data_IF_697595065985
#
_entry.id   IF_697595065985
#
_cell.length_a   1.000
_cell.length_b   1.000
_cell.length_c   1.000
_cell.angle_alpha   90.00
_cell.angle_beta   90.00
_cell.angle_gamma   90.00
#
_symmetry.space_group_name_H-M   'P 1'
#
loop_
_entity.id
_entity.type
_entity.pdbx_description
1 polymer ?
#
# COMPACT_ATOMS: atom_id res chain seq x y z
N UNK A 1 59.99 -8.32 -24.85
CA UNK A 1 59.40 -8.48 -23.51
C UNK A 1 58.74 -7.06 -23.43
N UNK A 2 59.17 -5.67 -24.04
CA UNK A 2 58.60 -4.41 -23.19
C UNK A 2 57.22 -4.45 -24.31
N UNK A 3 56.90 -5.25 -25.45
CA UNK A 3 55.65 -5.21 -25.51
C UNK A 3 54.42 -5.68 -24.96
N UNK A 4 55.14 -6.53 -24.23
CA UNK A 4 54.24 -7.48 -23.33
C UNK A 4 53.69 -6.83 -22.00
N UNK A 5 54.82 -6.05 -21.45
CA UNK A 5 54.42 -5.33 -20.22
C UNK A 5 54.18 -4.34 -20.57
N UNK A 6 54.24 -3.58 -21.51
CA UNK A 6 53.01 -2.74 -22.03
C UNK A 6 51.46 -2.90 -22.17
N UNK A 7 51.32 -4.09 -22.74
CA UNK A 7 50.52 -4.59 -23.37
C UNK A 7 49.59 -4.94 -21.24
N UNK A 8 50.44 -5.73 -20.64
CA UNK A 8 49.92 -5.68 -18.85
C UNK A 8 49.88 -4.51 -18.24
N UNK A 9 50.60 -3.59 -18.29
CA UNK A 9 49.81 -2.56 -17.92
C UNK A 9 49.08 -1.76 -18.37
N UNK A 10 48.64 -1.75 -19.74
CA UNK A 10 47.22 -1.27 -20.06
C UNK A 10 46.09 -2.08 -19.98
N UNK A 11 45.85 -3.41 -19.78
CA UNK A 11 44.85 -4.27 -19.02
C UNK A 11 44.72 -3.61 -17.84
N UNK A 12 45.79 -3.53 -17.12
CA UNK A 12 46.05 -3.10 -15.50
C UNK A 12 45.26 -2.07 -15.24
N UNK A 13 45.70 -1.05 -16.16
CA UNK A 13 45.11 0.44 -16.23
C UNK A 13 43.65 0.62 -16.55
N UNK A 14 42.99 -0.89 -17.42
CA UNK A 14 41.38 -0.79 -17.90
C UNK A 14 40.88 -1.18 -16.80
N UNK A 15 41.73 -2.12 -16.26
CA UNK A 15 41.02 -2.76 -15.02
C UNK A 15 40.32 -1.74 -14.29
N UNK A 16 41.61 -1.16 -13.57
CA UNK A 16 41.49 0.06 -12.84
C UNK A 16 40.50 1.07 -13.10
N UNK A 17 40.66 1.97 -14.21
CA UNK A 17 39.68 2.73 -14.49
C UNK A 17 37.96 1.41 -14.19
N UNK A 18 37.83 0.62 -14.82
CA UNK A 18 36.57 0.01 -14.29
C UNK A 18 36.16 -0.66 -13.40
N UNK A 19 36.76 -0.67 -12.36
CA UNK A 19 37.00 -0.58 -10.79
C UNK A 19 36.43 0.90 -10.20
N UNK A 20 36.90 1.76 -10.83
CA UNK A 20 37.07 3.21 -11.16
C UNK A 20 35.52 3.81 -11.25
N UNK A 21 35.30 3.53 -12.55
CA UNK A 21 33.58 3.75 -13.23
C UNK A 21 32.40 3.03 -12.17
N UNK A 22 32.85 2.12 -11.42
CA UNK A 22 31.53 1.29 -10.60
C UNK A 22 31.60 1.85 -9.22
N UNK A 23 32.71 2.07 -8.49
CA UNK A 23 32.86 3.60 -7.00
C UNK A 23 31.48 3.94 -7.54
N UNK A 24 32.14 5.28 -8.63
CA UNK A 24 31.44 5.93 -8.85
C UNK A 24 29.72 6.42 -9.87
N UNK A 25 29.63 4.73 -10.40
CA UNK A 25 27.68 4.39 -10.54
C UNK A 25 27.88 4.19 -8.88
N UNK A 26 28.27 3.32 -8.36
CA UNK A 26 27.67 3.12 -6.69
C UNK A 26 27.23 4.16 -5.85
N UNK A 27 27.98 5.37 -6.02
CA UNK A 27 28.16 6.28 -5.27
C UNK A 27 26.87 7.11 -5.85
N UNK A 28 27.16 7.69 -7.34
CA UNK A 28 25.58 7.98 -8.00
C UNK A 28 24.01 7.45 -7.14
N UNK A 29 24.30 6.25 -7.30
CA UNK A 29 23.10 5.09 -6.81
C UNK A 29 23.03 5.49 -5.08
N UNK A 30 23.47 5.73 -4.47
CA UNK A 30 23.82 6.37 -3.35
C UNK A 30 22.94 7.68 -2.86
N UNK A 31 23.74 8.23 -3.80
CA UNK A 31 23.45 10.16 -3.66
C UNK A 31 21.86 9.88 -3.94
N UNK A 32 21.24 9.14 -5.15
CA UNK A 32 19.86 8.95 -5.35
C UNK A 32 19.42 8.82 -4.38
N UNK A 33 19.78 7.18 -3.72
CA UNK A 33 18.76 7.00 -2.91
C UNK A 33 18.38 7.90 -1.63
N UNK A 34 19.69 8.37 -1.33
CA UNK A 34 19.27 9.52 -0.30
C UNK A 34 18.33 10.81 -0.55
N UNK A 35 18.58 11.11 -1.58
CA UNK A 35 17.81 12.35 -2.35
C UNK A 35 16.33 12.14 -2.22
N UNK A 36 16.31 10.94 -2.23
CA UNK A 36 14.62 10.30 -2.57
C UNK A 36 13.91 9.99 -1.15
N UNK A 37 15.27 9.69 -0.20
CA UNK A 37 14.44 9.58 1.06
C UNK A 37 14.35 10.73 1.58
N UNK A 38 15.53 11.82 1.61
CA UNK A 38 14.78 13.23 2.01
C UNK A 38 13.96 13.83 1.37
N UNK A 39 13.13 13.71 -0.03
CA UNK A 39 12.23 14.07 -0.39
C UNK A 39 10.95 13.53 0.04
N UNK A 40 10.57 11.90 0.78
CA UNK A 40 10.09 11.19 1.65
C UNK A 40 10.15 11.95 2.94
N UNK A 41 10.54 12.13 3.33
CA UNK A 41 10.70 13.01 4.63
C UNK A 41 10.18 14.57 4.31
N UNK A 42 10.60 15.44 3.56
CA UNK A 42 9.70 16.52 3.34
C UNK A 42 8.10 16.61 3.05
N UNK A 43 7.69 15.51 2.34
CA UNK A 43 6.37 15.27 1.99
C UNK A 43 5.47 14.55 3.16
N UNK A 44 6.16 13.86 3.83
CA UNK A 44 5.49 13.03 4.89
C UNK A 44 5.21 14.62 5.98
N UNK A 45 6.09 15.31 6.01
CA UNK A 45 5.88 16.79 7.09
C UNK A 45 4.95 17.33 6.76
N UNK A 46 4.93 17.82 5.76
CA UNK A 46 3.71 18.12 4.48
C UNK A 46 2.23 18.27 4.90
N UNK A 47 2.78 16.59 4.51
CA UNK A 47 1.00 16.10 4.81
C UNK A 47 0.97 16.14 6.35
N UNK A 48 1.51 16.16 7.37
CA UNK A 48 1.28 15.86 8.90
C UNK A 48 1.00 17.63 9.26
N UNK A 49 1.48 18.50 8.89
CA UNK A 49 1.06 19.81 8.71
C UNK A 49 0.15 19.87 8.33
N UNK A 50 -0.88 19.83 7.41
CA UNK A 50 -1.95 19.74 6.85
C UNK A 50 -2.70 19.23 7.55
N UNK A 51 -2.56 17.68 7.97
CA UNK A 51 -3.65 16.95 9.16
C UNK A 51 -3.68 17.62 10.38
N UNK A 52 -2.59 18.48 10.73
CA UNK A 52 -2.97 19.40 12.17
C UNK A 52 -3.71 20.18 11.50
N UNK A 53 -3.43 21.27 10.34
CA UNK A 53 -3.98 22.40 10.31
C UNK A 53 -5.81 21.93 10.52
N UNK A 54 -5.87 20.65 9.40
CA UNK A 54 -7.61 20.11 9.31
C UNK A 54 -8.34 19.51 11.17
N UNK A 55 -7.24 19.03 11.46
CA UNK A 55 -7.63 18.61 12.60
C UNK A 55 -8.11 20.46 13.82
N UNK A 56 -7.07 21.31 13.58
CA UNK A 56 -7.65 22.49 14.56
C UNK A 56 -8.68 23.18 13.45
N UNK A 57 -9.38 23.25 12.28
CA UNK A 57 -10.26 23.72 11.91
C UNK A 57 -11.50 23.18 11.86
N UNK A 58 -11.41 21.28 12.25
CA UNK A 58 -12.58 20.99 12.86
C UNK A 58 -13.11 20.83 14.15
N UNK A 59 -12.13 21.37 14.73
CA UNK A 59 -12.50 21.61 16.51
C UNK A 59 -12.76 23.15 16.08
N UNK A 60 -12.44 24.33 15.86
CA UNK A 60 -12.80 25.28 15.63
C UNK A 60 -14.53 25.27 15.14
N UNK A 61 -14.66 24.75 14.03
CA UNK A 61 -15.94 24.49 13.61
C UNK A 61 -16.90 23.59 14.49
N UNK A 62 -16.61 22.68 14.91
CA UNK A 62 -17.41 22.24 16.14
C UNK A 62 -17.01 23.15 17.43
N UNK A 63 -16.21 23.97 17.93
CA UNK A 63 -16.58 24.79 18.66
C UNK A 63 -17.71 25.99 18.46
N UNK A 64 -17.74 26.31 17.58
CA UNK A 64 -18.25 27.49 16.57
C UNK A 64 -20.06 26.93 16.96
N UNK A 65 -20.33 25.65 16.12
CA UNK A 65 -21.38 24.86 16.39
C UNK A 65 -22.23 24.83 17.57
N UNK A 66 -21.37 24.33 18.69
CA UNK A 66 -21.63 24.58 20.24
C UNK A 66 -22.11 25.58 20.82
N UNK A 67 -21.55 27.09 20.11
CA UNK A 67 -21.70 28.22 21.22
C UNK A 67 -22.67 28.61 20.05
N UNK A 68 -23.20 28.23 18.81
CA UNK A 68 -24.41 28.76 18.48
C UNK A 68 -25.49 28.14 18.37
N UNK A 69 -25.37 27.02 19.28
CA UNK A 69 -26.39 25.68 20.08
C UNK A 69 -26.72 26.78 21.37
N UNK A 70 -25.43 26.79 22.02
CA UNK A 70 -25.73 27.63 23.18
C UNK A 70 -26.46 29.05 23.42
N UNK A 71 -26.33 29.98 22.39
CA UNK A 71 -26.71 31.11 22.04
C UNK A 71 -28.22 30.90 21.52
N UNK A 72 -28.58 29.90 21.15
CA UNK A 72 -29.65 29.97 20.68
C UNK A 72 -30.63 28.75 22.05
N UNK A 73 -29.91 28.28 22.42
CA UNK A 73 -30.79 28.01 23.49
C UNK A 73 -31.13 29.15 24.88
N UNK A 74 -29.93 29.92 24.64
CA UNK A 74 -30.18 31.46 25.48
C UNK A 74 -31.18 31.86 25.68
N UNK A 75 -31.67 32.27 24.03
CA UNK A 75 -33.03 33.14 23.44
C UNK A 75 -33.57 32.30 23.67
N UNK A 76 -34.02 31.03 23.62
CA UNK A 76 -35.39 30.18 24.75
C UNK A 76 -36.06 30.94 25.55
N UNK A 77 -34.82 30.76 26.40
CA UNK A 77 -34.51 30.82 28.22
C UNK A 77 -35.43 31.99 28.35
N UNK A 78 -34.67 33.08 27.68
CA UNK A 78 -35.00 34.60 27.69
C UNK A 78 -36.26 35.27 27.68
N UNK A 79 -36.29 34.49 26.37
CA UNK A 79 -37.65 34.78 26.21
C UNK A 79 -38.91 34.15 26.92
N UNK A 80 -39.20 33.09 27.36
CA UNK A 80 -39.88 32.43 28.23
C UNK A 80 -39.80 33.41 29.49
N UNK A 81 -38.57 33.58 30.29
CA UNK A 81 -38.63 34.14 31.68
C UNK A 81 -39.26 35.63 31.34
N UNK A 82 -39.05 36.27 29.86
CA UNK A 82 -39.98 38.42 29.62
C UNK A 82 -41.46 37.30 29.47
N UNK A 83 -41.87 36.43 29.05
CA UNK A 83 -43.24 36.09 28.96
C UNK A 83 -44.10 35.61 29.94
N UNK A 84 -43.10 35.01 31.15
CA UNK A 84 -44.06 34.91 32.34
C UNK A 84 -43.64 36.27 33.28
N UNK A 85 -42.66 36.95 33.27
CA UNK A 85 -42.59 38.60 34.00
C UNK A 85 -44.14 39.24 33.25
N UNK A 86 -44.59 39.00 32.25
CA UNK A 86 -45.17 39.77 31.60
C UNK A 86 -46.44 39.39 31.89
N UNK A 87 -46.89 38.24 31.52
CA UNK A 87 -48.03 37.42 32.38
C UNK A 87 -48.43 37.79 34.01
N UNK A 88 -47.33 37.86 35.12
CA UNK A 88 -47.25 38.32 36.58
C UNK A 88 -47.91 39.88 36.28
N UNK A 89 -47.08 40.75 35.38
CA UNK A 89 -47.62 42.05 35.36
C UNK A 89 -48.89 42.73 34.83
N UNK A 90 -49.23 41.74 33.92
CA UNK A 90 -50.44 42.00 33.21
C UNK A 90 -51.65 41.47 34.82
N UNK A 91 -51.29 40.36 35.20
CA UNK A 91 -52.23 39.66 36.21
C UNK A 91 -52.58 41.20 37.73
N UNK A 92 -51.10 41.72 37.93
CA UNK A 92 -51.55 42.63 38.91
C UNK A 92 -51.96 43.65 38.36
N UNK A 93 -52.05 44.06 36.99
CA UNK A 93 -52.71 45.48 36.22
C UNK A 93 -54.26 45.30 36.78
N UNK A 94 -54.25 43.96 36.28
CA UNK A 94 -56.15 43.84 36.00
C UNK A 94 -56.61 43.34 37.41
N UNK A 95 -55.53 43.46 38.45
CA UNK A 95 -56.48 43.16 39.87
C UNK A 95 -56.65 44.67 40.70
N UNK A 96 -55.55 45.79 40.64
CA UNK A 96 -55.70 47.09 40.27
C UNK A 96 -56.47 47.65 40.37
N UNK A 97 -56.94 47.43 38.73
CA UNK A 97 -58.27 47.96 37.64
C UNK A 97 -59.67 47.58 38.42
N UNK A 98 -59.61 45.92 38.80
CA UNK A 98 -60.65 45.59 39.85
C UNK A 98 -61.40 45.93 40.74
N UNK A 99 -60.07 46.30 42.08
CA UNK A 99 -59.99 46.93 42.81
C UNK A 99 -60.68 48.58 42.94
N UNK A 100 -60.12 49.13 42.05
CA UNK A 100 -60.69 50.94 41.40
C UNK A 100 -62.33 50.89 40.92
N UNK A 101 -62.45 49.55 40.27
CA UNK A 101 -64.07 49.76 39.98
C UNK A 101 -64.87 49.33 41.10
N UNK A 102 -64.41 48.56 42.45
CA UNK A 102 -65.20 47.90 43.00
C UNK A 102 -65.00 49.02 44.57
N UNK A 103 -64.01 49.99 44.09
CA UNK A 103 -64.46 50.96 45.44
C UNK A 103 -65.17 52.67 44.73
N UNK A 104 -65.80 52.33 44.03
CA UNK A 104 -66.66 53.71 43.23
C UNK A 104 -68.19 53.11 43.69
N UNK A 105 -68.52 53.93 44.53
CA UNK A 105 -69.98 53.42 44.94
C UNK A 105 -71.11 53.52 43.98
N UNK A 106 -71.02 54.89 43.32
CA UNK A 106 -71.77 55.52 42.26
C UNK A 106 -71.81 55.13 40.75
N UNK A 107 -73.11 54.23 40.06
CA UNK A 107 -73.25 53.49 39.25
C UNK A 107 -72.46 54.47 37.81
N UNK A 108 -73.07 55.59 37.82
CA UNK A 108 -72.55 56.17 36.40
C UNK A 108 -70.99 56.91 36.11
N UNK A 109 -70.09 56.95 37.70
CA UNK A 109 -69.23 57.21 37.95
C UNK A 109 -68.53 55.70 37.62
N UNK A 110 -68.98 54.64 37.64
CA UNK A 110 -68.38 52.93 37.70
C UNK A 110 -68.35 52.36 35.97
N UNK A 111 -69.63 53.42 35.50
CA UNK A 111 -69.62 53.04 34.13
C UNK A 111 -68.47 54.08 33.61
N UNK A 112 -68.30 55.21 33.27
CA UNK A 112 -67.49 55.69 32.73
C UNK A 112 -66.43 55.24 33.17
N UNK A 113 -65.33 55.06 34.23
CA UNK A 113 -64.29 54.74 34.62
C UNK A 113 -64.07 53.43 33.78
N UNK A 114 -65.08 52.22 33.45
CA UNK A 114 -64.91 51.32 32.95
C UNK A 114 -64.84 51.78 31.68
N UNK A 115 -65.74 52.48 30.85
CA UNK A 115 -65.27 53.07 29.67
C UNK A 115 -63.96 53.46 29.06
N UNK A 116 -63.60 54.65 30.56
CA UNK A 116 -61.88 54.50 29.92
C UNK A 116 -61.11 53.69 29.72
N UNK A 117 -61.52 52.54 30.99
CA UNK A 117 -60.36 51.63 30.93
C UNK A 117 -60.58 50.05 30.09
N UNK A 118 -61.58 50.62 29.49
CA UNK A 118 -61.62 50.06 28.24
C UNK A 118 -61.37 50.21 27.12
N UNK A 119 -61.28 51.44 26.78
CA UNK A 119 -60.50 52.59 25.66
C UNK A 119 -59.51 52.46 25.65
N UNK A 120 -58.41 52.61 26.92
CA UNK A 120 -57.26 52.63 27.02
C UNK A 120 -56.60 51.00 27.26
N UNK A 121 -57.33 49.92 27.65
CA UNK A 121 -57.21 48.79 27.50
C UNK A 121 -56.87 48.35 25.89
N UNK A 122 -57.81 48.45 25.08
CA UNK A 122 -58.09 48.42 23.42
C UNK A 122 -56.77 49.13 22.74
N UNK A 123 -56.35 49.94 23.24
CA UNK A 123 -54.96 50.98 22.81
C UNK A 123 -53.88 50.38 23.04
N UNK A 124 -53.63 49.79 24.38
CA UNK A 124 -52.84 49.02 25.05
C UNK A 124 -52.44 47.41 24.22
N UNK A 125 -53.81 47.20 24.16
CA UNK A 125 -54.02 45.74 23.10
C UNK A 125 -53.35 46.03 21.99
N UNK A 126 -53.85 46.78 20.61
CA UNK A 126 -53.18 47.14 19.45
C UNK A 126 -51.99 47.28 19.70
N UNK A 127 -51.31 48.12 20.85
CA UNK A 127 -49.78 48.43 20.47
C UNK A 127 -49.09 47.74 20.98
N UNK A 128 -49.26 46.14 22.26
CA UNK A 128 -49.29 45.30 22.37
C UNK A 128 -48.86 44.25 20.94
N UNK A 129 -50.10 44.01 20.07
CA UNK A 129 -49.80 43.33 19.30
C UNK A 129 -48.65 43.54 17.77
N UNK A 130 -49.16 45.39 17.92
CA UNK A 130 -47.71 45.65 17.09
C UNK A 130 -46.15 45.38 17.48
N UNK A 131 -45.92 45.83 18.75
CA UNK A 131 -44.84 45.38 19.42
C UNK A 131 -44.81 43.53 19.52
N UNK A 132 -45.44 43.52 19.66
CA UNK A 132 -45.53 41.56 19.64
C UNK A 132 -44.84 41.03 18.02
N UNK A 133 -45.83 41.49 16.89
CA UNK A 133 -45.44 41.43 15.78
C UNK A 133 -44.26 41.81 15.03
N UNK A 134 -43.81 42.79 15.70
CA UNK A 134 -41.92 43.69 15.17
C UNK A 134 -41.02 42.60 16.46
N UNK A 135 -41.57 42.35 17.29
CA UNK A 135 -40.48 41.22 18.24
C UNK A 135 -40.81 39.52 17.40
N UNK A 136 -41.62 39.37 17.16
CA UNK A 136 -41.15 37.95 16.16
C UNK A 136 -40.73 38.18 15.21
N UNK A 137 -41.24 39.26 14.02
CA UNK A 137 -40.34 39.41 12.81
C UNK A 137 -38.45 39.57 13.43
N UNK A 138 -38.18 40.25 14.35
CA UNK A 138 -36.84 40.49 14.41
C UNK A 138 -36.34 39.07 15.25
N UNK A 139 -37.23 38.42 15.61
CA UNK A 139 -36.85 36.66 16.06
C UNK A 139 -36.95 36.18 14.88
N UNK A 140 -37.85 36.33 14.06
CA UNK A 140 -37.53 35.13 12.67
C UNK A 140 -36.34 35.52 12.12
N UNK A 141 -35.80 36.64 11.76
CA UNK A 141 -34.73 37.15 10.97
C UNK A 141 -33.57 36.63 11.63
N UNK A 142 -33.78 36.73 12.93
CA UNK A 142 -32.45 36.15 14.25
C UNK A 142 -32.54 34.60 13.97
N UNK A 143 -33.12 34.19 13.55
CA UNK A 143 -33.65 32.15 13.51
C UNK A 143 -33.11 32.15 12.17
N UNK A 144 -33.43 32.64 10.93
CA UNK A 144 -32.69 32.93 9.95
C UNK A 144 -31.44 32.90 9.32
N UNK A 145 -31.21 33.79 10.34
CA UNK A 145 -29.31 34.19 10.52
C UNK A 145 -28.50 33.02 10.71
N UNK A 146 -29.24 32.39 12.14
CA UNK A 146 -28.70 31.09 12.80
C UNK A 146 -28.55 30.31 12.15
N UNK A 147 -29.78 29.48 11.22
CA UNK A 147 -29.88 29.01 10.57
C UNK A 147 -29.05 29.04 8.84
N UNK A 148 -28.85 30.04 8.31
CA UNK A 148 -27.64 30.25 7.47
C UNK A 148 -26.62 30.32 7.99
N UNK A 149 -26.32 30.61 9.19
CA UNK A 149 -25.22 30.51 10.04
C UNK A 149 -24.85 28.91 10.09
N UNK A 150 -25.49 28.35 10.81
CA UNK A 150 -25.71 26.88 10.46
C UNK A 150 -25.17 25.72 9.27
N UNK A 151 -25.89 26.48 8.28
CA UNK A 151 -26.21 25.91 6.97
C UNK A 151 -24.70 26.46 6.10
N UNK A 152 -23.69 27.42 6.52
CA UNK A 152 -22.68 27.73 5.73
C UNK A 152 -21.71 26.58 6.25
N UNK A 153 -21.37 26.77 8.48
CA UNK A 153 -20.67 25.74 8.97
C UNK A 153 -21.19 24.19 8.60
N UNK A 154 -22.46 24.11 8.46
CA UNK A 154 -22.07 22.49 7.73
C UNK A 154 -21.61 22.94 6.21
N UNK A 155 -21.74 23.30 5.63
CA UNK A 155 -20.88 23.28 4.08
C UNK A 155 -19.31 23.24 4.33
N UNK A 156 -19.22 24.30 5.07
CA UNK A 156 -17.31 24.30 5.82
C UNK A 156 -16.70 22.95 6.22
N UNK A 157 -17.51 22.30 6.95
CA UNK A 157 -17.45 20.48 7.21
C UNK A 157 -17.61 19.66 6.06
N UNK A 158 -18.50 19.61 5.21
CA UNK A 158 -18.35 19.07 4.25
C UNK A 158 -16.98 19.31 3.28
N UNK A 159 -16.67 20.43 3.47
CA UNK A 159 -15.74 20.80 2.29
C UNK A 159 -14.21 20.39 3.13
N UNK A 160 -14.35 20.37 4.29
CA UNK A 160 -13.21 20.13 4.98
C UNK A 160 -13.05 18.13 5.15
N UNK A 161 -13.79 17.78 5.04
CA UNK A 161 -14.13 16.37 5.05
C UNK A 161 -13.60 15.70 3.23
N UNK A 162 -13.93 16.67 2.49
CA UNK A 162 -13.36 16.50 1.09
C UNK A 162 -12.13 16.58 1.06
N UNK A 163 -11.32 17.61 1.71
CA UNK A 163 -10.09 17.92 1.98
C UNK A 163 -9.69 16.75 2.52
N UNK A 164 -9.87 16.11 3.87
CA UNK A 164 -9.56 14.77 4.36
C UNK A 164 -9.34 13.46 3.51
N UNK A 165 -10.17 13.87 2.56
CA UNK A 165 -10.39 12.34 1.94
C UNK A 165 -9.35 12.73 0.52
N UNK A 166 -9.13 13.75 0.34
CA UNK A 166 -8.20 14.23 -0.84
C UNK A 166 -6.81 13.85 -0.55
N UNK A 167 -6.64 14.38 0.60
CA UNK A 167 -5.23 14.17 1.55
C UNK A 167 -5.12 12.45 1.45
N UNK A 168 -5.57 11.55 2.34
CA UNK A 168 -5.97 10.40 2.49
C UNK A 168 -5.48 9.58 0.85
N UNK A 169 -6.56 9.93 0.02
CA UNK A 169 -5.81 9.61 -1.29
C UNK A 169 -4.26 10.02 -1.80
N UNK A 170 -4.04 10.81 -1.54
CA UNK A 170 -2.93 11.56 -1.77
C UNK A 170 -1.54 10.23 -1.10
N UNK A 171 -1.76 10.19 -0.03
CA UNK A 171 -1.13 9.34 1.02
C UNK A 171 -1.24 7.73 0.31
N UNK A 172 -2.42 7.13 -0.28
CA UNK A 172 -2.46 6.27 -0.93
C UNK A 172 -1.76 6.12 -2.02
N UNK A 173 -2.08 7.06 -3.15
CA UNK A 173 -1.04 7.05 -4.45
C UNK A 173 0.08 7.60 -3.59
N UNK A 174 1.01 8.21 -2.94
CA UNK A 174 2.05 8.02 -3.06
C UNK A 174 2.81 6.88 -2.20
N UNK A 175 1.89 5.92 -1.36
CA UNK A 175 2.52 4.54 -1.05
C UNK A 175 2.62 3.74 -2.56
N UNK A 176 1.73 4.07 -3.63
CA UNK A 176 1.20 3.28 -4.23
C UNK A 176 2.54 3.39 -5.59
N UNK A 177 2.99 4.79 -5.53
CA UNK A 177 4.42 5.25 -6.14
C UNK A 177 5.25 4.18 -5.93
N UNK A 178 5.76 4.55 -4.43
CA UNK A 178 6.69 3.66 -3.87
C UNK A 178 6.86 1.83 -4.06
N UNK A 179 5.84 2.46 -3.71
CA UNK A 179 5.69 0.56 -4.24
C UNK A 179 6.23 -0.11 -5.58
N UNK A 180 5.70 0.89 -6.46
CA UNK A 180 5.98 0.53 -7.82
C UNK A 180 7.52 0.80 -8.28
N UNK A 181 8.08 2.07 -8.14
CA UNK A 181 9.52 2.21 -7.77
C UNK A 181 10.60 1.19 -6.83
N UNK A 182 10.02 0.67 -6.33
CA UNK A 182 10.75 -0.19 -5.58
C UNK A 182 10.98 -1.56 -6.13
N UNK A 183 9.79 -1.94 -6.78
CA UNK A 183 9.12 -3.68 -7.80
C UNK A 183 10.26 -2.73 -9.02
N UNK A 184 10.00 -2.05 -9.83
CA UNK A 184 11.37 -1.86 -10.74
C UNK A 184 12.75 -1.51 -10.00
N UNK A 185 13.12 -1.27 -9.43
CA UNK A 185 14.28 -1.14 -8.32
C UNK A 185 14.91 -2.36 -8.74
N UNK A 186 13.96 -3.56 -7.83
CA UNK A 186 14.40 -4.93 -8.29
C UNK A 186 14.05 -5.57 -9.23
N UNK A 187 13.55 -5.59 -10.04
CA UNK A 187 13.71 -5.61 -11.51
C UNK A 187 14.95 -5.62 -11.83
N UNK A 188 15.45 -4.03 -12.24
CA UNK A 188 16.52 -3.47 -12.10
C UNK A 188 17.75 -4.40 -11.68
N UNK A 189 17.74 -4.57 -10.22
CA UNK A 189 18.61 -5.23 -9.78
C UNK A 189 18.64 -6.28 -10.00
N UNK A 190 17.47 -7.34 -10.08
CA UNK A 190 17.93 -8.69 -11.02
C UNK A 190 18.58 -8.61 -12.76
N UNK A 191 18.06 -8.06 -13.17
CA UNK A 191 18.84 -7.75 -14.84
C UNK A 191 20.68 -7.32 -14.41
N UNK A 192 20.85 -6.43 -13.69
CA UNK A 192 22.54 -6.17 -13.36
C UNK A 192 23.40 -7.02 -13.17
N UNK A 193 22.19 -8.36 -11.39
CA UNK A 193 22.66 -8.96 -11.55
C UNK A 193 23.12 -10.20 -12.76
N UNK A 194 22.21 -10.27 -13.17
CA UNK A 194 22.04 -11.56 -14.81
C UNK A 194 22.79 -10.77 -15.53
N UNK A 195 23.02 -9.50 -16.16
CA UNK A 195 24.09 -9.05 -17.12
C UNK A 195 26.12 -9.74 -16.62
N UNK A 196 25.78 -9.56 -14.76
CA UNK A 196 27.17 -9.90 -14.00
C UNK A 196 27.87 -11.25 -14.26
N UNK A 197 26.49 -11.95 -14.38
CA UNK A 197 26.59 -13.35 -14.60
C UNK A 197 26.71 -13.69 -15.47
N UNK A 198 25.67 -13.33 -17.00
CA UNK A 198 26.27 -13.44 -17.84
C UNK A 198 27.91 -12.98 -18.40
N UNK A 199 28.15 -11.82 -17.86
CA UNK A 199 29.81 -11.65 -18.40
C UNK A 199 30.64 -12.19 -17.27
N UNK A 200 30.39 -12.69 -16.20
CA UNK A 200 31.22 -13.72 -15.73
C UNK A 200 31.37 -14.78 -16.02
N UNK A 201 30.01 -15.74 -16.78
CA UNK A 201 29.91 -16.80 -17.32
C UNK A 201 30.97 -16.31 -18.62
N UNK A 202 30.69 -15.63 -19.15
CA UNK A 202 31.45 -15.45 -20.72
C UNK A 202 33.20 -15.31 -20.23
N UNK A 203 33.35 -14.72 -19.65
CA UNK A 203 34.99 -14.27 -18.95
C UNK A 203 35.59 -15.65 -18.64
N UNK A 204 34.90 -16.70 -17.92
CA UNK A 204 35.00 -17.74 -17.69
C UNK A 204 34.99 -19.05 -18.84
N UNK A 205 34.19 -18.55 -19.59
CA UNK A 205 34.34 -19.34 -20.93
C UNK A 205 35.41 -18.72 -22.11
N UNK A 206 35.66 -17.69 -22.08
CA UNK A 206 36.78 -17.09 -22.55
C UNK A 206 38.06 -17.46 -22.13
N UNK A 207 37.98 -17.62 -20.56
CA UNK A 207 39.31 -18.14 -20.00
C UNK A 207 39.74 -19.53 -20.18
N UNK A 208 38.12 -20.76 -20.54
CA UNK A 208 38.91 -21.98 -20.91
C UNK A 208 38.82 -21.80 -21.81
N UNK A 209 38.33 -21.22 -23.42
CA UNK A 209 38.96 -21.34 -24.74
C UNK A 209 40.42 -20.91 -24.80
N UNK A 210 40.91 -19.74 -23.91
CA UNK A 210 42.51 -19.51 -23.82
C UNK A 210 43.23 -20.41 -22.78
N UNK A 211 42.80 -21.50 -22.28
CA UNK A 211 43.28 -22.74 -21.78
C UNK A 211 43.20 -24.04 -22.76
N UNK A 212 42.48 -24.29 -23.69
CA UNK A 212 42.08 -24.96 -24.34
C UNK A 212 43.53 -24.64 -25.85
N UNK A 213 43.53 -22.98 -26.62
CA UNK A 213 44.00 -22.99 -27.25
C UNK A 213 45.57 -23.13 -27.15
N UNK A 214 45.84 -23.54 -25.83
CA UNK A 214 47.69 -23.56 -25.28
C UNK A 214 47.62 -25.19 -25.08
N UNK A 215 46.69 -26.15 -25.25
CA UNK A 215 47.16 -27.25 -25.67
C UNK A 215 46.52 -28.03 -27.02
N UNK A 216 47.75 -28.86 -27.61
CA UNK A 216 47.34 -29.07 -28.93
C UNK A 216 47.47 -30.74 -28.95
N UNK A 217 46.30 -31.23 -29.94
CA UNK A 217 46.34 -32.54 -29.93
C UNK A 217 47.36 -33.33 -30.90
N UNK A 218 48.10 -34.10 -30.34
CA UNK A 218 48.86 -34.98 -31.34
C UNK A 218 48.38 -36.66 -31.32
N UNK A 219 48.82 -37.10 -32.78
CA UNK A 219 48.50 -38.68 -32.82
C UNK A 219 49.83 -39.41 -32.18
N UNK A 220 49.75 -40.34 -31.46
CA UNK A 220 50.71 -41.06 -31.49
C UNK A 220 50.92 -42.66 -32.01
N UNK A 221 51.43 -42.79 -33.07
CA UNK A 221 51.57 -44.04 -33.47
C UNK A 221 51.65 -45.13 -33.30
N UNK A 222 52.75 -44.89 -32.00
CA UNK A 222 53.35 -46.29 -31.00
C UNK A 222 52.13 -46.86 -30.48
N UNK A 223 51.39 -45.74 -29.35
CA UNK A 223 50.53 -45.82 -28.62
C UNK A 223 49.11 -46.15 -29.14
N UNK A 224 48.70 -46.02 -30.90
CA UNK A 224 47.63 -45.72 -31.53
C UNK A 224 46.33 -44.91 -30.57
N UNK A 225 46.59 -43.76 -30.46
CA UNK A 225 46.13 -42.85 -29.43
C UNK A 225 46.63 -41.50 -29.65
N UNK A 226 45.78 -40.53 -29.47
CA UNK A 226 45.76 -39.59 -29.26
C UNK A 226 46.16 -38.37 -28.05
N UNK A 227 47.53 -37.84 -27.50
CA UNK A 227 47.54 -36.68 -26.36
C UNK A 227 47.54 -35.63 -26.59
N UNK A 228 47.72 -35.14 -25.51
CA UNK A 228 47.49 -33.35 -25.48
C UNK A 228 48.56 -32.96 -25.39
N UNK A 229 49.68 -31.77 -26.13
CA UNK A 229 50.58 -31.82 -25.75
C UNK A 229 50.49 -29.67 -25.28
N UNK A 230 50.63 -29.81 -24.34
CA UNK A 230 51.14 -28.07 -23.38
C UNK A 230 52.04 -27.31 -24.39
N UNK A 231 51.62 -26.61 -25.27
CA UNK A 231 52.87 -25.57 -26.13
C UNK A 231 53.75 -24.60 -24.73
N UNK A 232 53.39 -24.48 -23.70
CA UNK A 232 53.48 -23.38 -22.96
C UNK A 232 54.51 -23.90 -21.82
N UNK A 233 54.10 -24.78 -21.41
CA UNK A 233 55.00 -25.40 -20.56
C UNK A 233 55.35 -26.96 -20.45
N UNK A 234 55.60 -27.63 -21.97
CA UNK A 234 56.19 -28.50 -22.28
C UNK A 234 55.33 -29.91 -22.29
N UNK A 235 54.49 -29.85 -21.59
CA UNK A 235 53.50 -31.12 -20.61
C UNK A 235 52.83 -31.95 -21.42
N UNK A 236 53.04 -33.29 -21.78
CA UNK A 236 52.43 -34.05 -22.12
C UNK A 236 51.03 -34.69 -21.44
N UNK A 237 49.86 -34.49 -21.47
CA UNK A 237 48.95 -35.67 -20.82
C UNK A 237 47.39 -36.38 -21.59
N UNK A 238 48.33 -37.64 -21.43
CA UNK A 238 46.39 -38.54 -22.18
C UNK A 238 45.01 -37.72 -21.63
N UNK A 239 44.86 -37.00 -20.97
CA UNK A 239 43.70 -36.26 -20.87
C UNK A 239 43.69 -34.92 -21.02
N UNK A 240 42.60 -34.59 -21.63
CA UNK A 240 42.31 -33.20 -22.25
C UNK A 240 41.78 -32.36 -21.36
N UNK A 241 43.03 -31.42 -20.50
CA UNK A 241 42.46 -30.12 -19.82
C UNK A 241 41.86 -29.46 -20.16
N UNK A 242 40.49 -28.99 -18.78
CA UNK A 242 39.30 -28.70 -19.13
C UNK A 242 37.98 -29.62 -19.42
N UNK A 243 38.40 -30.82 -19.55
CA UNK A 243 37.15 -31.51 -19.75
C UNK A 243 37.53 -32.43 -18.25
N UNK A 244 36.78 -32.17 -17.27
CA UNK A 244 36.58 -32.90 -16.13
C UNK A 244 34.76 -33.41 -15.97
N UNK A 245 34.68 -33.72 -16.76
CA UNK A 245 33.96 -34.85 -16.76
C UNK A 245 34.07 -36.19 -16.57
N UNK A 246 33.79 -36.81 -14.96
CA UNK A 246 34.56 -38.08 -14.20
C UNK A 246 33.80 -39.09 -15.24
N UNK A 247 32.72 -39.04 -15.90
CA UNK A 247 32.44 -40.25 -16.81
C UNK A 247 32.62 -40.27 -17.88
N UNK A 248 33.63 -39.46 -18.58
CA UNK A 248 33.88 -39.44 -19.97
C UNK A 248 35.51 -39.46 -19.35
N UNK A 249 35.93 -39.29 -18.18
CA UNK A 249 37.35 -39.88 -18.12
C UNK A 249 37.78 -41.18 -17.65
N UNK A 250 36.50 -41.74 -17.37
CA UNK A 250 36.43 -43.09 -16.92
C UNK A 250 36.46 -43.81 -18.20
N UNK A 251 35.48 -43.72 -19.21
CA UNK A 251 35.60 -44.03 -20.33
C UNK A 251 36.97 -44.16 -21.57
N UNK A 252 37.34 -43.60 -21.50
CA UNK A 252 38.75 -42.90 -22.00
C UNK A 252 40.08 -43.24 -21.47
N UNK A 253 39.66 -43.67 -20.03
CA UNK A 253 41.11 -44.68 -19.39
C UNK A 253 40.42 -46.36 -19.83
N UNK A 254 38.84 -46.63 -19.73
CA UNK A 254 38.55 -47.82 -20.15
C UNK A 254 38.84 -48.05 -21.48
N UNK A 255 39.10 -47.08 -22.72
CA UNK A 255 39.17 -47.35 -23.96
C UNK A 255 40.63 -47.49 -24.18
N UNK A 256 41.89 -47.32 -23.29
CA UNK A 256 42.95 -47.50 -23.23
C UNK A 256 43.40 -49.11 -22.47
N UNK A 257 42.75 -50.04 -21.43
CA UNK A 257 42.97 -50.81 -21.34
C UNK A 257 42.16 -52.05 -21.61
N UNK A 258 41.70 -52.01 -22.94
CA UNK A 258 40.51 -53.22 -23.25
C UNK A 258 41.24 -54.15 -24.54
N UNK A 259 42.80 -53.45 -24.91
CA UNK A 259 43.74 -54.54 -25.67
C UNK A 259 44.59 -55.48 -24.62
N UNK A 260 44.03 -55.36 -23.88
CA UNK A 260 44.72 -56.85 -22.94
C UNK A 260 43.43 -57.61 -22.08
N UNK A 261 43.21 -58.94 -21.79
CA UNK A 261 41.74 -59.59 -21.28
C UNK A 261 40.77 -59.05 -21.60
N UNK A 262 39.88 -59.48 -22.33
CA UNK A 262 38.52 -59.92 -22.17
C UNK A 262 38.95 -61.16 -20.99
N UNK A 263 38.71 -61.13 -19.58
CA UNK A 263 37.94 -62.53 -19.10
C UNK A 263 37.41 -61.39 -17.98
N UNK A 264 36.01 -62.09 -17.43
CA UNK A 264 35.46 -61.87 -16.26
C UNK A 264 35.85 -60.72 -15.11
N UNK A 265 34.72 -60.11 -14.67
CA UNK A 265 34.08 -60.29 -13.57
C UNK A 265 32.54 -59.84 -13.33
N UNK A 266 31.95 -60.69 -13.50
CA UNK A 266 30.51 -60.31 -13.09
C UNK A 266 30.44 -60.64 -11.32
N UNK A 267 30.40 -59.43 -10.75
CA UNK A 267 29.69 -59.45 -9.47
C UNK A 267 29.04 -57.87 -8.27
N UNK A 268 27.82 -58.26 -8.91
CA UNK A 268 26.64 -58.34 -7.89
C UNK A 268 27.13 -57.43 -6.71
N UNK A 269 26.51 -56.29 -6.51
CA UNK A 269 25.47 -56.46 -5.08
C UNK A 269 26.11 -56.41 -3.90
N UNK A 270 26.26 -55.17 -3.45
CA UNK A 270 25.66 -55.36 -1.51
C UNK A 270 26.08 -53.29 -1.12
N UNK A 271 24.84 -53.19 -0.42
CA UNK A 271 24.74 -52.47 -0.07
C UNK A 271 23.42 -51.60 0.47
N UNK A 272 22.33 -52.24 0.81
CA UNK A 272 21.39 -51.46 1.39
C UNK A 272 21.32 -50.25 2.35
N UNK A 273 19.92 -49.26 2.45
CA UNK A 273 19.57 -48.82 3.41
C UNK A 273 20.16 -47.19 3.91
N UNK A 274 19.30 -45.92 3.22
CA UNK A 274 19.10 -45.21 3.70
C UNK A 274 16.91 -44.64 3.22
N UNK A 275 16.20 -45.31 3.49
CA UNK A 275 14.76 -44.40 3.17
C UNK A 275 15.08 -42.80 3.87
N UNK A 276 14.32 -42.03 3.07
CA UNK A 276 13.86 -40.88 4.07
C UNK A 276 12.70 -40.75 3.89
N UNK A 277 11.98 -41.72 4.81
CA UNK A 277 10.58 -41.84 4.85
C UNK A 277 10.32 -40.67 6.17
N UNK A 278 10.27 -39.14 5.61
CA UNK A 278 9.98 -38.17 6.30
C UNK A 278 9.71 -37.15 4.86
N UNK A 279 8.25 -37.10 4.61
CA UNK A 279 8.19 -35.95 3.55
C UNK A 279 7.62 -35.01 4.56
N UNK A 280 8.14 -33.45 4.18
CA UNK A 280 7.98 -32.30 5.48
C UNK A 280 6.49 -32.16 4.95
N UNK A 281 4.86 -32.50 5.49
CA UNK A 281 4.07 -31.90 5.39
C UNK A 281 3.40 -30.70 5.49
N UNK A 282 3.59 -30.27 4.55
CA UNK A 282 3.35 -28.92 4.18
C UNK A 282 1.67 -29.03 3.37
N UNK A 283 0.69 -28.35 4.67
CA UNK A 283 -0.86 -27.94 3.87
C UNK A 283 -1.15 -26.72 4.39
N UNK A 284 -2.55 -26.24 3.94
CA UNK A 284 -3.07 -24.86 4.10
C UNK A 284 -4.29 -25.46 5.23
N UNK A 285 -4.50 -24.28 6.06
CA UNK A 285 -6.22 -24.55 6.93
C UNK A 285 -7.18 -23.35 5.97
N UNK A 286 -8.01 -24.06 5.50
CA UNK A 286 -9.19 -22.75 4.70
C UNK A 286 -10.08 -21.89 5.46
N UNK A 287 -10.48 -21.15 5.14
CA UNK A 287 -11.01 -19.97 6.21
C UNK A 287 -12.45 -20.62 6.94
N UNK A 288 -12.77 -22.07 6.95
CA UNK A 288 -13.04 -22.75 8.01
C UNK A 288 -12.55 -23.26 8.98
N UNK A 289 -10.99 -23.36 8.93
CA UNK A 289 -10.23 -24.19 10.13
C UNK A 289 -9.96 -25.78 10.00
N UNK A 290 -9.98 -26.00 8.53
CA UNK A 290 -10.14 -27.61 7.88
C UNK A 290 -8.86 -27.31 7.28
N UNK A 291 -8.08 -28.24 7.72
CA UNK A 291 -7.09 -28.76 6.82
C UNK A 291 -6.39 -29.42 5.50
N UNK A 292 -6.04 -28.93 4.92
CA UNK A 292 -5.53 -29.46 3.43
C UNK A 292 -4.61 -30.18 2.98
N UNK A 293 -3.96 -31.38 2.78
CA UNK A 293 -2.91 -31.89 2.72
C UNK A 293 -2.06 -31.78 0.74
N UNK A 294 -1.30 -30.85 0.36
CA UNK A 294 -0.76 -31.47 -1.02
C UNK A 294 -0.54 -32.97 -1.50
N UNK A 295 -1.40 -33.43 -2.58
CA UNK A 295 -0.84 -34.33 -3.02
C UNK A 295 0.04 -34.41 -4.27
N UNK A 296 1.47 -34.51 -3.74
CA UNK A 296 2.33 -34.50 -5.12
C UNK A 296 2.63 -35.63 -5.86
N UNK A 297 1.35 -36.62 -6.48
CA UNK A 297 1.60 -37.46 -7.01
C UNK A 297 0.97 -37.46 -8.46
N UNK A 298 0.30 -36.26 -8.61
CA UNK A 298 -0.38 -35.94 -10.09
C UNK A 298 0.22 -34.72 -10.64
N UNK A 299 1.15 -35.14 -11.43
CA UNK A 299 2.00 -34.20 -12.53
C UNK A 299 1.07 -33.48 -13.32
N UNK A 300 0.01 -32.11 -12.89
CA UNK A 300 -0.15 -31.19 -13.89
C UNK A 300 -0.38 -29.79 -12.69
N UNK A 301 0.87 -29.35 -13.44
CA UNK A 301 0.79 -27.59 -12.92
C UNK A 301 -0.48 -26.72 -14.10
N UNK A 302 -1.11 -25.82 -13.21
CA UNK A 302 -0.54 -24.80 -13.06
C UNK A 302 -0.73 -23.68 -11.67
N UNK A 303 0.24 -22.78 -11.14
CA UNK A 303 0.30 -21.81 -10.49
C UNK A 303 -0.69 -20.83 -10.36
N UNK A 304 -1.86 -21.08 -11.19
CA UNK A 304 -2.71 -19.92 -11.47
C UNK A 304 -4.07 -19.61 -10.85
N UNK A 305 -4.15 -20.73 -10.12
CA UNK A 305 -5.50 -20.79 -9.15
C UNK A 305 -6.10 -21.58 -10.17
N UNK A 306 -6.52 -21.79 -11.57
CA UNK A 306 -7.77 -22.98 -12.37
C UNK A 306 -7.50 -24.10 -11.82
N UNK A 307 -8.73 -24.83 -11.66
CA UNK A 307 -8.56 -26.53 -11.83
C UNK A 307 -9.36 -26.65 -12.57
N UNK A 308 -9.58 -27.95 -13.15
CA UNK A 308 -10.05 -28.83 -13.90
C UNK A 308 -10.95 -29.90 -13.16
N UNK A 309 -12.51 -29.98 -13.48
CA UNK A 309 -13.17 -30.41 -13.16
C UNK A 309 -14.32 -31.38 -14.01
N UNK A 310 -14.74 -32.33 -13.49
CA UNK A 310 -15.69 -33.14 -14.48
C UNK A 310 -17.53 -33.02 -13.98
N UNK A 311 -18.42 -32.54 -14.81
CA UNK A 311 -19.55 -32.69 -14.52
C UNK A 311 -20.36 -34.33 -14.27
N UNK A 312 -20.89 -34.28 -13.47
CA UNK A 312 -21.09 -35.59 -13.30
C UNK A 312 -22.61 -35.78 -14.25
N UNK A 313 -23.22 -34.91 -14.56
CA UNK A 313 -24.56 -35.26 -15.25
C UNK A 313 -24.10 -35.49 -16.54
N UNK A 314 -23.28 -34.45 -17.19
CA UNK A 314 -22.85 -34.37 -18.62
C UNK A 314 -21.54 -34.98 -18.77
N UNK A 315 -20.82 -35.53 -18.04
CA UNK A 315 -19.22 -35.90 -18.02
C UNK A 315 -18.36 -34.83 -18.72
N UNK A 316 -18.77 -33.64 -19.41
CA UNK A 316 -18.46 -32.85 -19.78
C UNK A 316 -17.25 -32.04 -18.73
N UNK A 317 -16.16 -31.57 -18.92
CA UNK A 317 -14.63 -30.89 -17.97
C UNK A 317 -15.24 -29.53 -17.81
N UNK A 318 -15.02 -29.09 -17.08
CA UNK A 318 -15.33 -28.11 -16.50
C UNK A 318 -13.99 -27.02 -15.75
N UNK A 319 -13.60 -25.61 -16.32
CA UNK A 319 -12.23 -25.00 -15.36
C UNK A 319 -13.14 -24.17 -14.28
N UNK A 320 -12.38 -24.10 -13.22
CA UNK A 320 -12.80 -23.30 -12.15
C UNK A 320 -11.59 -22.65 -11.03
N UNK A 321 -11.81 -21.39 -11.11
CA UNK A 321 -11.09 -20.12 -10.23
C UNK A 321 -10.99 -20.20 -8.53
N UNK A 322 -9.90 -20.94 -7.99
CA UNK A 322 -9.94 -20.50 -6.85
C UNK A 322 -10.37 -19.31 -5.81
N UNK A 323 -9.36 -18.42 -6.91
CA UNK A 323 -9.40 -16.99 -6.31
C UNK A 323 -10.64 -16.09 -6.53
N UNK A 324 -11.37 -16.24 -8.17
CA UNK A 324 -12.32 -15.33 -8.49
C UNK A 324 -13.65 -16.01 -8.32
N UNK A 325 -13.69 -17.49 -8.16
CA UNK A 325 -15.05 -17.99 -8.08
C UNK A 325 -15.41 -18.27 -9.56
N UNK A 326 -14.84 -17.68 -10.61
CA UNK A 326 -15.36 -18.27 -12.12
C UNK A 326 -15.19 -19.26 -12.63
N UNK A 327 -16.09 -19.97 -13.20
CA UNK A 327 -16.34 -21.60 -14.21
C UNK A 327 -16.40 -20.93 -15.95
N UNK A 328 -15.91 -22.27 -16.31
CA UNK A 328 -15.32 -21.79 -17.80
C UNK A 328 -16.00 -23.51 -18.19
N UNK A 329 -16.29 -23.72 -19.09
CA UNK A 329 -16.49 -24.95 -20.09
C UNK A 329 -15.49 -25.03 -21.19
N UNK A 330 -15.14 -26.21 -20.92
CA UNK A 330 -14.47 -26.68 -22.11
C UNK A 330 -14.90 -27.03 -23.43
#
# INVERSE_FOLDING_TARGET
ERARVASAEARERQKAAEVARRQEEDAAMTLKHSLSTLDSMKTKDLVRKQELALAKEKDKTAAQSKALAEHHAAIKMQGWGRKQLARRRIARIRKEQHAALDALKNEEQRAVLKAKQDKEHARLKMQMLLDEEARAQEQEVRELQLMLKQKELREKQRVEQKKHKDLAARKIQAAGRRYVARRELKQMQRQMEFERQKREKAAKDAAAADVQDEWVEYWDENAQASYYFNIRTQEASWTKPGYTNPTEVAAQLLSYSTALTAHDFQQDNYGASYSPDKGDDVGYFDAGGHYHYYDTTNDTTPSDGWAQYKDEQSGAAYYYNHFTGERYWA
#
